data_IF_914827640493
#
_entry.id   IF_914827640493
#
_cell.length_a   1.000
_cell.length_b   1.000
_cell.length_c   1.000
_cell.angle_alpha   90.00
_cell.angle_beta   90.00
_cell.angle_gamma   90.00
#
_symmetry.space_group_name_H-M   'P 1'
#
loop_
_entity.id
_entity.type
_entity.pdbx_description
1 polymer ?
#
# COMPACT_ATOMS: atom_id res chain seq x y z
N UNK A 1 10.17 -71.34 46.64
CA UNK A 1 8.93 -71.40 47.15
C UNK A 1 8.37 -70.12 47.17
N UNK A 2 7.80 -69.59 46.78
CA UNK A 2 6.76 -69.76 46.04
C UNK A 2 5.05 -69.20 46.96
N UNK A 3 4.32 -68.14 46.79
CA UNK A 3 3.08 -67.74 46.07
C UNK A 3 2.97 -66.71 46.31
N UNK A 4 2.75 -65.90 45.30
CA UNK A 4 1.76 -66.39 43.90
C UNK A 4 0.16 -65.76 44.44
N UNK A 5 -0.38 -64.59 44.44
CA UNK A 5 -1.80 -64.33 44.27
C UNK A 5 -1.54 -63.52 43.35
N UNK A 6 -2.25 -63.02 42.25
CA UNK A 6 -2.30 -62.14 40.87
C UNK A 6 -3.98 -62.14 40.68
N UNK A 7 -4.78 -61.50 41.04
CA UNK A 7 -5.56 -60.96 40.64
C UNK A 7 -5.79 -59.57 41.33
N UNK A 8 -6.66 -58.48 40.22
CA UNK A 8 -7.00 -58.87 38.67
C UNK A 8 -7.37 -57.20 38.53
N UNK A 9 -7.35 -56.80 37.25
CA UNK A 9 -7.21 -55.53 36.75
C UNK A 9 -8.74 -55.15 36.63
N UNK A 10 -8.96 -53.85 37.36
CA UNK A 10 -9.89 -53.18 36.73
C UNK A 10 -9.28 -51.68 36.18
N UNK A 11 -9.10 -51.87 34.68
CA UNK A 11 -9.31 -50.56 34.11
C UNK A 11 -10.16 -49.10 34.96
N UNK A 12 -9.68 -48.37 35.21
CA UNK A 12 -10.48 -47.12 34.99
C UNK A 12 -9.47 -46.03 34.13
N UNK A 13 -9.35 -45.99 32.34
CA UNK A 13 -8.59 -45.41 31.56
C UNK A 13 -9.07 -43.92 32.49
N UNK A 14 -7.85 -43.27 32.96
CA UNK A 14 -7.48 -41.86 32.78
C UNK A 14 -7.10 -41.06 31.71
N UNK A 15 -7.42 -41.52 30.30
CA UNK A 15 -7.31 -40.77 28.85
C UNK A 15 -8.10 -39.65 29.03
N UNK A 16 -7.44 -38.97 28.37
CA UNK A 16 -8.03 -37.00 28.10
C UNK A 16 -8.23 -36.50 29.30
N UNK A 17 -6.99 -35.72 29.17
CA UNK A 17 -6.79 -34.00 28.61
C UNK A 17 -5.46 -33.42 29.36
N UNK A 18 -4.73 -33.77 28.97
CA UNK A 18 -3.34 -32.84 28.88
C UNK A 18 -3.91 -31.26 27.56
N UNK A 19 -4.94 -30.91 28.23
CA UNK A 19 -4.94 -29.19 27.55
C UNK A 19 -3.68 -28.39 27.94
N UNK A 20 -2.71 -28.63 27.39
CA UNK A 20 -1.56 -27.82 26.73
C UNK A 20 -1.69 -26.36 27.10
N UNK A 21 -1.53 -25.54 28.34
CA UNK A 21 -2.12 -24.32 27.80
C UNK A 21 -1.37 -23.39 26.86
N UNK A 22 -2.42 -22.79 25.79
CA UNK A 22 -1.77 -22.37 24.66
C UNK A 22 -0.80 -21.63 24.93
N UNK A 23 0.41 -21.72 23.99
CA UNK A 23 1.52 -20.95 24.41
C UNK A 23 1.82 -19.58 24.03
N UNK A 24 0.79 -18.68 23.84
CA UNK A 24 0.98 -17.48 23.45
C UNK A 24 1.67 -16.87 23.16
N UNK A 25 3.09 -16.95 23.97
CA UNK A 25 4.36 -15.89 23.79
C UNK A 25 4.86 -16.83 23.16
N UNK A 26 5.13 -18.36 22.53
CA UNK A 26 5.58 -18.66 21.52
C UNK A 26 4.71 -18.62 20.73
N UNK A 27 3.41 -18.43 20.19
CA UNK A 27 2.89 -17.66 18.80
C UNK A 27 3.57 -16.48 18.86
N UNK A 28 3.39 -15.49 19.61
CA UNK A 28 3.64 -14.02 19.83
C UNK A 28 5.03 -14.07 19.04
N UNK A 29 6.09 -14.92 19.26
CA UNK A 29 7.35 -14.93 19.08
C UNK A 29 7.58 -15.51 17.39
N UNK A 30 7.04 -16.50 16.99
CA UNK A 30 6.40 -17.02 15.69
C UNK A 30 5.81 -15.55 14.77
N UNK A 31 4.90 -15.21 15.29
CA UNK A 31 4.17 -13.88 14.42
C UNK A 31 4.79 -12.49 14.16
N UNK A 32 6.26 -12.77 15.19
CA UNK A 32 7.13 -11.50 15.00
C UNK A 32 7.84 -11.91 13.71
N UNK A 33 8.34 -13.12 14.19
CA UNK A 33 9.53 -13.53 12.56
C UNK A 33 8.52 -13.56 11.78
N UNK A 34 7.26 -14.03 11.80
CA UNK A 34 7.20 -14.14 10.51
C UNK A 34 6.27 -12.77 9.79
N UNK A 35 6.38 -11.84 10.59
CA UNK A 35 6.34 -10.03 10.17
C UNK A 35 7.45 -9.82 9.88
N UNK A 36 8.30 -9.98 10.27
CA UNK A 36 9.83 -9.55 10.01
C UNK A 36 10.41 -10.31 8.78
N UNK A 37 10.22 -11.33 8.55
CA UNK A 37 10.37 -12.21 7.28
C UNK A 37 9.51 -12.00 6.03
N UNK A 38 8.24 -11.50 6.10
CA UNK A 38 7.20 -10.75 5.17
C UNK A 38 7.86 -8.93 5.14
N UNK A 39 8.53 -9.01 6.22
CA UNK A 39 8.73 -7.32 5.59
C UNK A 39 10.40 -7.24 5.51
N UNK A 40 11.10 -7.59 5.23
CA UNK A 40 12.29 -8.08 4.96
C UNK A 40 12.08 -8.72 3.00
N UNK A 41 11.22 -9.15 3.29
CA UNK A 41 11.30 -10.44 1.68
C UNK A 41 10.27 -8.65 0.84
N UNK A 42 9.88 -8.15 1.33
CA UNK A 42 9.29 -7.29 1.00
C UNK A 42 10.22 -5.57 0.26
N UNK A 43 10.87 -5.47 1.38
CA UNK A 43 12.11 -3.96 1.28
C UNK A 43 13.18 -5.05 -0.33
N UNK A 44 13.12 -6.26 0.30
CA UNK A 44 14.41 -7.22 -0.94
C UNK A 44 13.35 -6.67 -2.21
N UNK A 45 11.85 -6.89 -2.27
CA UNK A 45 11.18 -6.84 -3.70
C UNK A 45 11.64 -5.63 -4.48
N UNK A 46 10.95 -4.77 -3.24
CA UNK A 46 11.15 -3.26 -3.66
C UNK A 46 12.22 -2.59 -3.98
N UNK A 47 13.19 -2.65 -3.22
CA UNK A 47 14.61 -2.51 -4.14
C UNK A 47 15.21 -3.29 -5.44
N UNK A 48 14.53 -4.29 -5.42
CA UNK A 48 14.69 -4.88 -6.79
C UNK A 48 14.12 -4.20 -7.87
N UNK A 49 12.86 -4.00 -7.70
CA UNK A 49 12.05 -3.16 -8.41
C UNK A 49 12.45 -1.97 -8.78
N UNK A 50 12.87 -0.92 -7.92
CA UNK A 50 13.64 0.20 -7.84
C UNK A 50 14.49 -0.03 -8.92
N UNK A 51 15.51 -0.97 -8.37
CA UNK A 51 16.74 -1.33 -9.46
C UNK A 51 16.12 -1.57 -11.13
N UNK A 52 15.61 -2.77 -11.18
CA UNK A 52 14.90 -2.43 -12.48
C UNK A 52 14.29 -1.43 -13.87
N UNK A 53 13.67 -0.57 -12.71
CA UNK A 53 13.11 0.75 -13.00
C UNK A 53 14.38 1.72 -13.41
N UNK A 54 15.53 1.76 -12.79
CA UNK A 54 16.19 2.96 -13.10
C UNK A 54 17.16 2.24 -14.39
N UNK A 55 17.56 0.67 -14.50
CA UNK A 55 18.02 0.39 -15.45
C UNK A 55 17.57 0.49 -16.90
N UNK A 56 15.81 0.11 -16.23
CA UNK A 56 14.76 0.31 -17.46
C UNK A 56 14.59 2.02 -17.92
N UNK A 57 14.88 2.97 -16.86
CA UNK A 57 14.40 3.92 -17.57
C UNK A 57 15.69 5.06 -18.04
N UNK A 58 17.07 3.85 -17.80
CA UNK A 58 18.68 4.34 -18.70
C UNK A 58 18.25 3.79 -20.46
N UNK A 59 17.56 3.29 -20.83
CA UNK A 59 17.11 3.02 -21.79
C UNK A 59 17.42 1.19 -22.20
N UNK A 60 18.01 0.51 -20.90
CA UNK A 60 18.37 -0.93 -20.93
C UNK A 60 17.25 -1.41 -21.68
N UNK A 61 17.34 -2.42 -22.15
CA UNK A 61 16.20 -3.66 -22.71
C UNK A 61 16.57 -4.70 -21.47
N UNK A 62 15.60 -4.53 -20.87
CA UNK A 62 16.11 -5.87 -19.84
C UNK A 62 15.24 -7.21 -20.54
N UNK A 63 14.87 -7.45 -21.60
CA UNK A 63 14.15 -8.54 -22.56
C UNK A 63 15.54 -9.01 -22.89
N UNK A 64 16.69 -8.85 -23.62
CA UNK A 64 17.56 -9.11 -23.89
C UNK A 64 18.71 -10.20 -23.02
N UNK A 65 19.11 -11.20 -23.37
CA UNK A 65 19.78 -12.07 -22.31
C UNK A 65 21.15 -11.35 -21.81
N UNK A 66 21.85 -10.76 -22.48
CA UNK A 66 23.01 -9.80 -22.14
C UNK A 66 22.55 -8.76 -20.94
N UNK A 67 21.55 -7.98 -21.65
CA UNK A 67 21.27 -6.78 -20.66
C UNK A 67 21.26 -7.22 -19.43
N UNK A 68 20.47 -9.03 -19.23
CA UNK A 68 20.39 -9.26 -17.70
C UNK A 68 21.52 -9.75 -17.01
N UNK A 69 22.62 -10.08 -17.54
CA UNK A 69 23.65 -10.49 -17.19
C UNK A 69 24.61 -8.22 -16.68
N UNK A 70 23.96 -8.12 -17.67
CA UNK A 70 25.05 -6.55 -17.33
C UNK A 70 24.58 -6.15 -15.80
N UNK A 71 23.22 -5.95 -15.81
CA UNK A 71 22.29 -5.91 -14.65
C UNK A 71 22.53 -6.56 -13.43
N UNK A 72 22.77 -7.72 -13.75
CA UNK A 72 23.34 -8.73 -12.50
C UNK A 72 25.03 -8.10 -12.66
N UNK A 73 26.09 -8.13 -12.60
CA UNK A 73 27.33 -7.92 -12.65
C UNK A 73 27.37 -6.14 -12.75
N UNK A 74 26.63 -5.32 -12.38
CA UNK A 74 26.30 -3.84 -12.33
C UNK A 74 26.95 -3.32 -10.93
N UNK A 75 27.98 -3.23 -10.47
CA UNK A 75 28.34 -3.02 -9.27
C UNK A 75 28.55 -1.37 -9.20
N UNK A 76 28.06 -0.91 -10.36
CA UNK A 76 28.01 1.15 -10.11
C UNK A 76 27.05 1.72 -9.67
N UNK A 77 26.85 3.04 -9.13
CA UNK A 77 25.83 3.65 -8.28
C UNK A 77 24.46 3.48 -9.09
N UNK A 78 22.97 3.28 -8.02
CA UNK A 78 22.34 3.10 -9.23
C UNK A 78 21.30 4.54 -9.44
N UNK A 79 22.20 5.24 -10.12
CA UNK A 79 22.08 6.34 -11.08
C UNK A 79 21.46 5.88 -12.70
N UNK A 80 20.46 6.65 -12.99
CA UNK A 80 20.19 6.58 -14.71
C UNK A 80 21.13 7.11 -15.62
N UNK A 81 21.95 8.10 -15.14
CA UNK A 81 23.05 9.12 -15.83
C UNK A 81 24.10 7.90 -15.94
N UNK A 82 24.35 7.41 -14.65
CA UNK A 82 25.82 6.02 -14.47
C UNK A 82 25.82 4.99 -15.14
N UNK A 83 24.34 4.67 -15.16
CA UNK A 83 23.78 3.44 -15.68
C UNK A 83 23.76 3.49 -16.52
N UNK A 84 23.32 4.25 -17.74
CA UNK A 84 23.90 4.84 -19.60
C UNK A 84 25.10 4.71 -19.63
N UNK A 85 25.76 5.91 -18.74
CA UNK A 85 27.49 6.04 -19.68
C UNK A 85 28.26 4.70 -19.25
N UNK A 86 27.72 3.49 -18.40
CA UNK A 86 28.22 2.04 -18.29
C UNK A 86 28.08 1.56 -19.73
N UNK A 87 26.20 1.05 -19.47
CA UNK A 87 26.16 0.62 -20.67
C UNK A 87 26.41 1.08 -22.30
N UNK A 88 26.35 2.36 -22.32
CA UNK A 88 27.68 2.95 -23.62
C UNK A 88 28.41 2.13 -23.43
N UNK A 89 29.46 2.55 -22.84
CA UNK A 89 30.43 1.94 -22.34
C UNK A 89 31.16 0.02 -23.15
N UNK A 90 29.83 -0.47 -22.52
CA UNK A 90 29.76 -2.12 -22.93
C UNK A 90 29.20 -1.93 -24.09
N UNK A 91 28.58 -1.42 -24.71
CA UNK A 91 28.04 -1.53 -25.84
C UNK A 91 26.97 -1.70 -25.98
N UNK A 92 25.96 -1.54 -25.35
CA UNK A 92 24.59 -1.88 -24.84
C UNK A 92 23.40 -1.07 -25.47
N UNK A 93 24.01 0.38 -25.18
CA UNK A 93 23.27 1.28 -25.83
C UNK A 93 24.06 2.36 -27.26
N UNK A 94 23.52 1.86 -28.66
CA UNK A 94 24.05 2.58 -29.62
C UNK A 94 23.87 4.17 -29.68
N UNK A 95 23.98 4.83 -30.66
CA UNK A 95 24.20 6.54 -30.95
C UNK A 95 22.85 7.10 -30.86
N UNK A 96 21.97 5.99 -31.43
CA UNK A 96 20.52 6.30 -31.18
C UNK A 96 19.24 5.90 -30.00
N UNK A 97 20.42 6.19 -29.09
CA UNK A 97 19.73 5.55 -27.75
C UNK A 97 18.55 6.48 -27.46
N UNK A 98 17.05 6.08 -26.69
CA UNK A 98 16.27 7.07 -26.62
C UNK A 98 16.74 7.91 -25.40
N UNK A 99 16.04 9.06 -25.32
CA UNK A 99 16.71 9.96 -24.47
C UNK A 99 16.17 9.47 -22.94
N UNK A 100 16.39 10.23 -22.09
CA UNK A 100 16.53 9.91 -20.53
C UNK A 100 15.01 10.34 -20.73
N UNK A 101 14.04 9.59 -20.39
CA UNK A 101 12.34 9.23 -20.53
C UNK A 101 12.38 10.33 -18.64
N UNK A 102 12.88 11.21 -18.17
CA UNK A 102 11.89 11.75 -17.13
C UNK A 102 10.78 12.17 -16.78
N UNK A 103 10.16 11.59 -17.54
CA UNK A 103 8.50 11.69 -18.04
C UNK A 103 8.17 10.84 -17.07
N UNK A 104 7.29 11.36 -15.96
CA UNK A 104 6.05 11.37 -15.32
C UNK A 104 5.59 10.60 -15.92
N UNK A 105 5.65 9.69 -15.84
CA UNK A 105 4.89 7.97 -16.28
C UNK A 105 3.79 8.94 -16.36
N UNK A 106 3.45 7.91 -18.03
CA UNK A 106 1.86 7.98 -18.38
C UNK A 106 0.64 7.35 -17.55
N UNK A 107 1.24 6.19 -16.56
CA UNK A 107 0.70 5.62 -15.51
C UNK A 107 0.25 6.70 -14.76
N UNK A 108 1.33 7.61 -14.03
CA UNK A 108 1.08 8.73 -13.07
C UNK A 108 -0.34 9.89 -13.76
N UNK A 109 0.20 10.78 -15.24
CA UNK A 109 -0.98 10.94 -15.64
C UNK A 109 -2.20 10.96 -15.70
N UNK A 110 -2.47 9.54 -15.94
CA UNK A 110 -3.75 8.45 -15.71
C UNK A 110 -4.45 8.54 -14.18
N UNK A 111 -3.45 8.63 -13.24
CA UNK A 111 -3.88 8.36 -11.92
C UNK A 111 -4.30 9.80 -11.66
N UNK A 112 -3.76 11.04 -12.31
CA UNK A 112 -4.16 12.42 -11.73
C UNK A 112 -5.35 12.32 -11.89
N UNK A 113 -5.41 12.75 -13.33
CA UNK A 113 -6.98 12.16 -14.16
C UNK A 113 -7.77 11.27 -13.67
N UNK A 114 -7.80 9.74 -12.70
CA UNK A 114 -8.53 9.67 -11.86
C UNK A 114 -9.06 10.25 -10.54
N UNK A 115 -8.05 10.74 -10.05
CA UNK A 115 -8.15 11.58 -9.34
C UNK A 115 -9.00 12.82 -9.22
N UNK A 116 -8.67 13.68 -9.76
CA UNK A 116 -9.23 14.94 -10.51
C UNK A 116 -11.25 14.58 -11.07
N UNK A 117 -11.01 13.54 -11.52
CA UNK A 117 -12.42 13.21 -12.02
C UNK A 117 -13.24 12.43 -10.80
N UNK A 118 -12.56 12.21 -10.31
CA UNK A 118 -13.57 11.50 -8.18
C UNK A 118 -13.57 12.58 -8.05
N UNK A 119 -12.91 14.13 -7.83
CA UNK A 119 -13.12 14.81 -7.26
C UNK A 119 -14.04 15.65 -7.71
N UNK A 120 -14.35 15.75 -9.24
CA UNK A 120 -14.89 16.68 -9.56
C UNK A 120 -16.93 15.97 -9.33
N UNK A 121 -17.19 15.39 -9.22
CA UNK A 121 -18.64 14.56 -8.78
C UNK A 121 -18.72 15.08 -7.10
N UNK A 122 -17.95 15.73 -5.79
CA UNK A 122 -18.37 16.16 -4.95
C UNK A 122 -18.79 17.95 -5.23
N UNK A 123 -19.74 18.08 -6.10
CA UNK A 123 -20.57 19.45 -5.50
C UNK A 123 -21.04 20.06 -4.35
N UNK A 124 -20.50 20.93 -3.59
CA UNK A 124 -21.22 21.43 -2.57
C UNK A 124 -22.68 21.48 -2.18
N UNK A 125 -23.28 20.75 -1.50
CA UNK A 125 -24.52 20.88 -1.20
C UNK A 125 -25.02 21.89 -1.07
N UNK A 126 -24.80 23.26 -1.90
CA UNK A 126 -25.39 24.47 -1.40
C UNK A 126 -26.87 24.45 -2.01
N UNK A 127 -27.90 24.34 -0.94
CA UNK A 127 -29.26 24.13 -1.89
C UNK A 127 -29.19 25.04 -3.26
N UNK A 128 -30.07 24.96 -3.86
CA UNK A 128 -30.13 25.38 -5.00
C UNK A 128 -31.50 26.32 -4.95
N UNK A 129 -32.26 26.18 -3.77
CA UNK A 129 -33.74 26.77 -3.27
C UNK A 129 -33.07 28.04 -2.34
N UNK A 130 -31.85 28.42 -1.43
CA UNK A 130 -31.85 28.90 -0.15
C UNK A 130 -31.99 30.13 -1.00
N UNK A 131 -31.16 30.98 -2.23
CA UNK A 131 -31.02 32.09 -1.92
C UNK A 131 -32.37 32.75 -3.02
N UNK A 132 -33.18 31.57 -3.47
CA UNK A 132 -34.68 32.13 -4.11
C UNK A 132 -35.35 32.45 -2.36
N UNK A 133 -35.51 31.42 -2.13
CA UNK A 133 -36.32 31.21 -0.58
C UNK A 133 -35.86 32.95 0.18
N UNK A 134 -34.68 33.13 0.43
CA UNK A 134 -33.86 34.51 1.05
C UNK A 134 -34.80 35.67 0.51
N UNK A 135 -34.85 35.40 -0.85
CA UNK A 135 -35.42 36.72 -1.54
C UNK A 135 -36.76 36.73 -1.51
N UNK A 136 -37.34 35.55 -1.27
CA UNK A 136 -38.85 35.55 -1.23
C UNK A 136 -39.40 35.64 0.35
N UNK A 137 -38.39 36.04 1.04
CA UNK A 137 -38.79 36.46 2.50
C UNK A 137 -38.94 37.84 2.64
N UNK A 138 -40.26 38.05 2.99
CA UNK A 138 -40.84 39.81 3.25
C UNK A 138 -40.41 40.32 4.49
N UNK A 139 -40.07 39.75 5.40
CA UNK A 139 -39.35 40.30 6.86
C UNK A 139 -38.24 39.50 7.31
N UNK A 140 -37.77 40.48 8.60
CA UNK A 140 -36.50 39.98 8.97
C UNK A 140 -36.95 38.55 9.76
N UNK A 141 -38.12 38.69 10.45
CA UNK A 141 -38.51 37.10 11.18
C UNK A 141 -38.75 36.12 10.65
N UNK A 142 -39.04 36.17 9.20
CA UNK A 142 -39.51 35.28 8.07
C UNK A 142 -38.09 34.74 7.71
N UNK A 143 -36.87 35.92 7.59
CA UNK A 143 -35.41 35.37 6.95
C UNK A 143 -34.93 34.50 8.31
N UNK A 144 -34.88 34.83 9.60
CA UNK A 144 -34.42 34.33 10.18
C UNK A 144 -34.86 33.11 10.61
N UNK A 145 -36.52 32.58 10.62
CA UNK A 145 -37.09 31.42 10.58
C UNK A 145 -36.52 30.75 9.71
N UNK A 146 -36.61 30.79 8.06
CA UNK A 146 -36.35 30.46 7.37
C UNK A 146 -34.49 30.14 7.37
N UNK A 147 -33.47 30.91 7.99
CA UNK A 147 -32.25 30.48 8.18
C UNK A 147 -32.12 29.52 9.26
N UNK A 148 -32.90 29.55 10.30
CA UNK A 148 -32.84 28.59 11.43
C UNK A 148 -33.02 27.26 11.19
N UNK A 149 -34.42 27.19 10.19
CA UNK A 149 -34.52 25.48 9.56
C UNK A 149 -33.56 25.40 8.69
N UNK A 150 -32.63 26.04 8.33
CA UNK A 150 -31.88 25.57 7.28
C UNK A 150 -30.49 25.36 8.25
N UNK A 151 -30.31 25.32 9.38
CA UNK A 151 -28.81 24.93 10.64
C UNK A 151 -28.87 26.24 10.97
N UNK A 152 -28.75 27.33 10.71
CA UNK A 152 -28.07 28.53 11.01
C UNK A 152 -28.83 28.88 12.28
N UNK A 153 -28.09 28.90 13.51
CA UNK A 153 -28.83 29.41 15.00
C UNK A 153 -28.37 30.63 15.05
N UNK A 154 -29.32 31.91 14.99
CA UNK A 154 -28.92 32.68 15.45
C UNK A 154 -28.93 33.57 16.90
N UNK A 155 -27.60 32.92 17.76
CA UNK A 155 -27.17 33.15 19.16
C UNK A 155 -26.68 32.24 19.95
N UNK A 156 -25.46 31.05 19.56
CA UNK A 156 -24.85 30.30 20.03
C UNK A 156 -24.11 30.73 20.88
N UNK A 157 -24.09 31.47 21.77
CA UNK A 157 -23.60 32.61 22.77
C UNK A 157 -24.53 32.38 23.88
N UNK A 158 -24.81 31.35 24.66
CA UNK A 158 -24.72 31.56 26.04
C UNK A 158 -24.54 30.00 26.38
#
# INVERSE_FOLDING_TARGET
>A
MTDSDSTGYSDAGSDSSTESKPNWRRDLENRLKDAEARATAAEKRASSYERQDTFRSAGIDLSDPRAKYFVKGYEGELDVEAIRMEAEAAGFLGADAPPINSAVSDDTLVAEQRIQAAGEGGDPVSPIDLEARIKATTNTDELRALMESEGVLWGASQ
#
